data_IF_800505237213
#
_entry.id   IF_800505237213
#
_cell.length_a   1.000
_cell.length_b   1.000
_cell.length_c   1.000
_cell.angle_alpha   90.00
_cell.angle_beta   90.00
_cell.angle_gamma   90.00
#
_symmetry.space_group_name_H-M   'P 1'
#
loop_
_entity.id
_entity.type
_entity.pdbx_description
1 polymer ?
#
# COMPACT_ATOMS: atom_id res chain seq x y z
N UNK A 1 32.06 -1.30 -10.11
CA UNK A 1 31.11 -0.76 -9.53
C UNK A 1 30.69 -0.55 -8.37
N UNK A 2 31.04 1.08 -7.47
CA UNK A 2 30.69 0.76 -6.13
C UNK A 2 29.09 0.59 -5.86
N UNK A 3 30.16 -0.03 -4.40
CA UNK A 3 29.04 -1.32 -3.52
C UNK A 3 27.57 0.28 -3.00
N UNK A 4 26.30 -0.24 -3.45
CA UNK A 4 25.85 0.90 -3.24
C UNK A 4 25.50 0.96 -1.43
N UNK A 5 26.01 1.75 -1.06
CA UNK A 5 26.61 1.69 0.81
C UNK A 5 24.86 1.80 1.28
N UNK A 6 24.98 0.30 1.59
CA UNK A 6 23.34 0.26 2.08
C UNK A 6 23.12 1.09 3.70
N UNK A 7 22.56 1.82 3.61
CA UNK A 7 22.28 3.06 5.17
C UNK A 7 21.06 2.42 6.07
N UNK A 8 21.71 1.41 6.73
CA UNK A 8 21.25 1.24 8.03
C UNK A 8 20.52 1.98 9.31
N UNK A 9 18.97 2.59 9.44
CA UNK A 9 18.36 3.22 10.40
C UNK A 9 17.46 2.09 11.02
N UNK A 10 16.74 2.22 11.84
CA UNK A 10 15.75 1.94 12.62
C UNK A 10 14.54 2.49 12.37
N UNK A 11 13.04 1.79 11.39
CA UNK A 11 12.45 2.35 10.89
C UNK A 11 11.00 1.50 11.31
N UNK A 12 9.95 1.75 11.15
CA UNK A 12 8.70 1.18 11.31
C UNK A 12 8.23 0.79 10.13
N UNK A 13 7.35 -0.75 9.93
CA UNK A 13 7.32 -1.27 8.66
C UNK A 13 5.38 -1.10 8.57
N UNK A 14 4.79 -0.54 8.34
CA UNK A 14 3.47 -0.67 7.90
C UNK A 14 3.03 -1.46 6.85
N UNK A 15 1.59 -2.66 6.84
CA UNK A 15 1.04 -3.04 6.28
C UNK A 15 -0.28 -3.04 6.40
N UNK A 16 -0.80 -3.09 5.69
CA UNK A 16 -2.02 -3.05 5.23
C UNK A 16 -3.10 -3.96 3.97
N UNK A 17 -3.99 -4.55 4.30
CA UNK A 17 -5.05 -5.52 3.56
C UNK A 17 -6.29 -5.34 3.58
N UNK A 18 -7.06 -5.60 2.57
CA UNK A 18 -7.95 -5.47 1.88
C UNK A 18 -8.87 -7.21 2.57
N UNK A 19 -9.36 -7.24 3.96
CA UNK A 19 -10.22 -8.35 3.96
C UNK A 19 -11.56 -9.07 3.17
N UNK A 20 -10.85 -10.26 2.45
CA UNK A 20 -12.21 -10.79 1.32
C UNK A 20 -12.26 -9.97 -0.08
N UNK A 21 -10.85 -9.35 -0.03
CA UNK A 21 -10.83 -8.70 -1.69
C UNK A 21 -10.83 -9.48 -2.54
N UNK A 22 -10.46 -10.86 -2.89
CA UNK A 22 -10.94 -11.70 -3.98
C UNK A 22 -12.28 -11.90 -3.86
N UNK A 23 -13.11 -11.94 -3.03
CA UNK A 23 -15.26 -12.42 -3.07
C UNK A 23 -15.30 -10.84 -3.49
N UNK A 24 -15.15 -9.68 -3.11
CA UNK A 24 -15.52 -8.42 -3.50
C UNK A 24 -15.19 -8.29 -4.97
N UNK A 25 -14.45 -8.70 -5.22
CA UNK A 25 -13.72 -9.47 -7.19
C UNK A 25 -14.58 -9.81 -8.03
N UNK A 26 -14.94 -11.22 -7.22
CA UNK A 26 -15.83 -11.79 -8.00
C UNK A 26 -17.49 -11.67 -8.44
N UNK A 27 -17.49 -10.84 -6.70
CA UNK A 27 -18.95 -9.59 -6.96
C UNK A 27 -19.27 -8.50 -7.78
N UNK A 28 -18.91 -7.77 -7.47
CA UNK A 28 -18.33 -6.53 -8.63
C UNK A 28 -17.00 -6.16 -8.93
N UNK A 29 -16.38 -6.69 -9.97
CA UNK A 29 -14.49 -6.24 -9.89
C UNK A 29 -14.64 -4.65 -10.41
N UNK A 30 -15.14 -4.08 -10.81
CA UNK A 30 -14.90 -2.88 -11.14
C UNK A 30 -15.45 -1.99 -10.33
N UNK A 31 -16.81 -2.06 -9.27
CA UNK A 31 -16.66 -1.15 -7.99
C UNK A 31 -15.57 -1.53 -6.72
N UNK A 32 -15.67 -3.09 -7.09
CA UNK A 32 -14.29 -3.46 -5.61
C UNK A 32 -13.09 -2.52 -6.29
N UNK A 33 -12.44 -2.60 -7.62
CA UNK A 33 -11.21 -1.59 -8.22
C UNK A 33 -11.58 0.13 -7.67
N UNK A 34 -12.25 0.15 -7.87
CA UNK A 34 -12.55 2.23 -7.31
C UNK A 34 -12.36 2.04 -5.85
N UNK A 35 -13.10 1.13 -5.55
CA UNK A 35 -13.13 1.55 -4.02
C UNK A 35 -11.70 1.36 -3.33
N UNK A 36 -11.03 0.00 -3.91
CA UNK A 36 -9.40 -0.42 -3.25
C UNK A 36 -8.71 1.08 -3.83
N UNK A 37 -8.74 1.54 -5.19
CA UNK A 37 -8.26 2.99 -5.19
C UNK A 37 -8.24 4.24 -4.30
N UNK A 38 -9.36 4.34 -4.02
CA UNK A 38 -9.49 5.19 -3.14
C UNK A 38 -8.81 5.16 -1.80
N UNK A 39 -8.71 4.05 -1.16
CA UNK A 39 -8.59 3.88 0.14
C UNK A 39 -7.01 3.52 -0.02
N UNK A 40 -6.48 3.03 -1.25
CA UNK A 40 -4.90 2.94 -1.18
C UNK A 40 -4.51 4.61 -1.49
N UNK A 41 -5.24 5.68 -2.48
CA UNK A 41 -4.80 6.94 -2.53
C UNK A 41 -4.61 7.49 -0.90
N UNK A 42 -5.99 7.55 -0.08
CA UNK A 42 -6.07 7.96 1.38
C UNK A 42 -5.01 7.31 2.19
N UNK A 43 -4.89 6.27 2.13
CA UNK A 43 -3.66 5.58 3.32
C UNK A 43 -2.33 6.27 2.92
N UNK A 44 -2.05 6.77 1.39
CA UNK A 44 -0.58 6.51 0.98
C UNK A 44 -0.43 8.35 1.38
N UNK A 45 -1.86 9.14 1.09
CA UNK A 45 -1.67 10.50 1.63
C UNK A 45 -1.60 10.78 3.19
N UNK A 46 -1.91 9.62 4.15
CA UNK A 46 -2.32 9.48 5.49
C UNK A 46 -0.58 9.54 6.06
N UNK A 47 0.17 7.97 5.08
CA UNK A 47 1.46 7.83 5.03
C UNK A 47 2.49 9.36 5.17
N UNK A 48 2.26 10.05 3.55
CA UNK A 48 3.13 11.00 3.71
C UNK A 48 2.49 12.01 4.79
N UNK A 49 1.94 12.62 5.05
CA UNK A 49 1.26 13.43 5.88
C UNK A 49 2.34 13.31 7.70
N UNK A 50 2.19 11.88 7.92
CA UNK A 50 2.90 11.68 8.76
C UNK A 50 4.74 11.65 8.83
N UNK A 51 5.26 12.14 7.54
CA UNK A 51 6.01 11.78 7.42
C UNK A 51 6.85 10.28 6.44
N UNK A 52 6.24 9.13 6.40
CA UNK A 52 6.51 7.91 6.04
C UNK A 52 6.81 7.85 3.89
N UNK A 53 6.62 7.26 4.17
CA UNK A 53 7.04 6.80 2.40
C UNK A 53 6.28 5.63 2.01
N UNK A 54 5.37 5.39 1.12
CA UNK A 54 4.74 4.16 0.66
C UNK A 54 5.85 3.75 0.01
N UNK A 55 6.26 2.45 0.24
CA UNK A 55 7.69 1.82 -0.84
C UNK A 55 6.84 0.91 -1.83
N UNK A 56 5.37 0.43 -1.81
CA UNK A 56 5.42 -0.43 -2.39
C UNK A 56 3.84 -0.81 -2.35
N UNK A 57 3.10 -0.84 -3.42
CA UNK A 57 1.69 -1.39 -3.37
C UNK A 57 1.69 -3.03 -4.10
N UNK A 58 1.38 -4.28 -3.15
CA UNK A 58 1.17 -5.47 -3.86
C UNK A 58 -0.34 -5.66 -3.66
N UNK A 59 -0.59 -5.75 -5.08
CA UNK A 59 -2.45 -5.44 -5.48
C UNK A 59 -3.43 -4.81 -4.69
N UNK A 60 -4.22 -5.50 -3.99
CA UNK A 60 -4.90 -5.05 -2.44
C UNK A 60 -4.42 -4.17 -1.25
N UNK A 61 -2.96 -4.55 -1.30
CA UNK A 61 -2.47 -3.96 0.31
C UNK A 61 -1.06 -2.85 0.15
N UNK A 62 -1.05 -2.36 0.89
CA UNK A 62 -0.21 -1.13 0.89
C UNK A 62 0.90 -1.41 2.52
#
# INVERSE_FOLDING_TARGET
MPDKLVQRKLRTIFYADVVSYSRLVGEDELGTHRQLSVALDFISSQISDHGGTAVHYAGDAV
#
